data_IF_097163325161
#
_entry.id   IF_097163325161
#
_cell.length_a   1.000
_cell.length_b   1.000
_cell.length_c   1.000
_cell.angle_alpha   90.00
_cell.angle_beta   90.00
_cell.angle_gamma   90.00
#
_symmetry.space_group_name_H-M   'P 1'
#
loop_
_entity.id
_entity.type
_entity.pdbx_description
1 polymer ?
#
# COMPACT_ATOMS: atom_id res chain seq x y z
N UNK A 1 -10.34 15.91 28.83
CA UNK A 1 -10.47 15.38 27.48
C UNK A 1 -9.33 16.31 26.75
N UNK A 2 -8.25 15.38 26.43
CA UNK A 2 -7.15 16.09 25.90
C UNK A 2 -6.93 15.91 24.64
N UNK A 3 -7.95 16.88 23.54
CA UNK A 3 -8.29 16.41 22.20
C UNK A 3 -7.15 16.61 21.15
N UNK A 4 -6.66 15.60 21.20
CA UNK A 4 -5.20 15.81 20.36
C UNK A 4 -6.04 16.59 18.78
N UNK A 5 -5.09 17.20 18.15
CA UNK A 5 -5.82 17.93 16.82
C UNK A 5 -5.52 16.55 16.13
N UNK A 6 -6.40 16.61 15.18
CA UNK A 6 -6.31 15.26 14.19
C UNK A 6 -4.78 15.40 13.28
N UNK A 7 -3.98 14.10 12.84
CA UNK A 7 -3.18 13.88 12.52
C UNK A 7 -3.35 14.64 10.92
N UNK A 8 -2.51 15.41 10.85
CA UNK A 8 -2.78 16.00 9.55
C UNK A 8 -2.02 14.83 8.61
N UNK A 9 -3.31 14.47 7.57
CA UNK A 9 -2.75 13.23 6.54
C UNK A 9 -2.55 14.01 5.49
N UNK A 10 -0.93 13.93 5.44
CA UNK A 10 -0.46 13.84 3.91
C UNK A 10 -0.79 13.09 2.81
N UNK A 11 -1.53 13.94 1.64
CA UNK A 11 -2.10 12.84 0.69
C UNK A 11 -1.09 12.97 -0.20
N UNK A 12 -0.96 11.61 -0.96
CA UNK A 12 -0.63 11.39 -1.86
C UNK A 12 -0.44 11.90 -3.28
N UNK A 13 -0.94 12.99 -3.62
CA UNK A 13 -0.67 14.13 -4.19
C UNK A 13 -0.16 15.70 -3.54
N UNK A 14 0.01 15.29 -2.41
CA UNK A 14 0.33 16.54 -2.04
C UNK A 14 1.90 17.01 -2.40
N UNK A 15 2.16 18.25 -2.80
CA UNK A 15 3.35 18.91 -3.46
C UNK A 15 4.43 18.48 -2.56
N UNK A 16 4.65 18.31 -1.21
CA UNK A 16 5.76 17.71 -0.63
C UNK A 16 6.42 16.11 -1.05
N UNK A 17 5.42 15.08 -1.32
CA UNK A 17 5.60 13.78 -1.82
C UNK A 17 5.90 13.91 -3.19
N UNK A 18 5.65 14.55 -4.19
CA UNK A 18 6.33 15.07 -5.31
C UNK A 18 7.80 15.37 -5.62
N UNK A 19 7.70 16.09 -4.59
CA UNK A 19 8.99 16.95 -4.37
C UNK A 19 10.55 16.40 -3.86
N UNK A 20 10.12 14.91 -3.46
CA UNK A 20 10.72 14.02 -2.87
C UNK A 20 11.66 13.75 -4.07
N UNK A 21 13.03 13.69 -3.77
CA UNK A 21 14.45 13.58 -4.59
C UNK A 21 14.27 11.85 -4.30
N UNK A 22 14.81 11.23 -5.98
CA UNK A 22 14.84 10.24 -6.30
C UNK A 22 16.01 9.71 -6.06
N UNK A 23 16.60 8.90 -5.27
CA UNK A 23 18.22 8.44 -5.50
C UNK A 23 17.91 6.93 -5.88
N UNK A 24 17.94 6.18 -6.88
CA UNK A 24 17.50 4.88 -7.02
C UNK A 24 18.25 4.56 -6.44
N UNK A 25 18.43 2.92 -5.36
CA UNK A 25 19.20 1.47 -5.19
C UNK A 25 19.29 1.00 -5.97
N UNK A 26 18.55 0.55 -7.10
CA UNK A 26 18.47 -0.82 -8.00
C UNK A 26 18.74 -2.06 -6.99
N UNK A 27 18.32 -2.17 -6.39
CA UNK A 27 17.87 -3.26 -5.63
C UNK A 27 16.99 -4.28 -6.27
N UNK A 28 17.27 -5.39 -6.47
CA UNK A 28 16.56 -6.57 -7.07
C UNK A 28 14.72 -7.08 -6.34
N UNK A 29 14.43 -7.24 -6.94
CA UNK A 29 12.91 -7.72 -6.67
C UNK A 29 12.98 -9.33 -6.61
N UNK A 30 12.82 -9.66 -5.78
CA UNK A 30 12.04 -10.92 -4.73
C UNK A 30 10.98 -11.47 -5.09
N UNK A 31 10.63 -12.64 -5.16
CA UNK A 31 9.23 -13.46 -5.37
C UNK A 31 8.52 -13.52 -3.71
N UNK A 32 7.94 -13.16 -3.53
CA UNK A 32 7.12 -13.66 -1.90
C UNK A 32 6.48 -14.76 -1.78
N UNK A 33 6.22 -15.84 -2.45
CA UNK A 33 5.69 -16.96 -2.40
C UNK A 33 6.41 -17.93 -1.83
N UNK A 34 8.02 -17.57 -1.68
CA UNK A 34 8.75 -18.74 -1.58
C UNK A 34 9.36 -17.84 -0.17
N UNK A 35 9.26 -16.60 0.09
CA UNK A 35 10.01 -16.12 1.22
C UNK A 35 10.65 -16.29 2.61
N UNK A 36 9.22 -16.52 3.29
CA UNK A 36 9.05 -17.05 4.65
C UNK A 36 7.58 -17.67 4.60
N UNK A 37 7.90 -18.74 5.43
CA UNK A 37 6.81 -19.71 6.41
C UNK A 37 5.61 -18.64 6.97
N UNK A 38 6.29 -17.49 7.59
CA UNK A 38 5.27 -16.71 8.47
C UNK A 38 4.83 -15.18 7.36
N UNK A 39 5.10 -15.67 6.31
CA UNK A 39 4.68 -14.47 5.04
C UNK A 39 4.11 -15.30 4.13
N UNK A 40 2.53 -15.41 3.81
CA UNK A 40 1.76 -16.10 3.01
C UNK A 40 1.04 -14.93 1.82
N UNK A 41 1.01 -16.04 0.64
CA UNK A 41 0.71 -14.36 -0.78
C UNK A 41 -1.05 -15.28 -1.09
N UNK A 42 -1.92 -13.87 -1.56
CA UNK A 42 -3.02 -15.09 -1.68
C UNK A 42 -2.98 -14.89 -3.23
N UNK A 43 -3.00 -15.75 -3.73
CA UNK A 43 -2.72 -16.46 -5.23
C UNK A 43 -3.98 -15.98 -6.20
N UNK A 44 -5.56 -16.64 -5.05
CA UNK A 44 -6.64 -16.25 -5.69
C UNK A 44 -6.76 -14.50 -6.07
N UNK A 45 -6.10 -13.16 -5.56
CA UNK A 45 -6.19 -12.49 -5.80
C UNK A 45 -5.40 -11.67 -6.78
N UNK A 46 -5.52 -11.96 -8.07
CA UNK A 46 -5.04 -11.77 -9.27
C UNK A 46 -5.71 -10.52 -9.72
N UNK A 47 -5.04 -9.33 -9.51
CA UNK A 47 -6.07 -8.08 -9.97
C UNK A 47 -5.32 -7.74 -11.23
N UNK A 48 -4.55 -8.13 -11.48
CA UNK A 48 -3.52 -7.98 -13.02
C UNK A 48 -4.51 -8.94 -14.28
N UNK A 49 -5.41 -8.00 -14.53
CA UNK A 49 -5.89 -9.10 -16.21
C UNK A 49 -4.34 -9.56 -17.14
N UNK A 50 -4.01 -10.89 -17.45
CA UNK A 50 -3.45 -11.49 -17.77
C UNK A 50 -2.05 -12.50 -17.24
N UNK A 51 -2.69 -13.07 -16.18
CA UNK A 51 -1.15 -13.61 -15.28
C UNK A 51 0.01 -13.17 -15.42
N UNK A 52 -0.10 -12.00 -15.05
CA UNK A 52 1.09 -11.92 -14.32
C UNK A 52 1.57 -11.98 -13.00
N UNK A 53 2.56 -12.66 -12.52
CA UNK A 53 2.95 -12.94 -11.46
C UNK A 53 3.47 -11.73 -10.78
N UNK A 54 3.53 -10.62 -11.13
CA UNK A 54 4.36 -9.70 -10.82
C UNK A 54 4.06 -9.14 -9.07
N UNK A 55 2.57 -9.27 -8.78
CA UNK A 55 1.78 -8.81 -7.70
C UNK A 55 2.40 -9.58 -6.59
N UNK A 56 3.23 -10.60 -6.95
CA UNK A 56 4.29 -11.01 -5.96
C UNK A 56 5.49 -10.81 -5.38
N UNK A 57 5.91 -10.05 -6.24
CA UNK A 57 7.31 -8.83 -6.36
C UNK A 57 6.85 -7.95 -5.64
N UNK A 58 8.51 -8.04 -4.50
CA UNK A 58 8.69 -6.23 -4.00
C UNK A 58 10.12 -5.86 -4.13
N UNK A 59 10.58 -5.45 -3.98
CA UNK A 59 12.54 -5.24 -3.84
C UNK A 59 13.27 -5.91 -2.36
N UNK A 60 14.33 -6.16 -2.59
CA UNK A 60 14.91 -7.07 -1.53
C UNK A 60 14.50 -6.58 -0.04
N UNK A 61 14.83 -5.29 0.26
CA UNK A 61 14.93 -4.44 1.60
C UNK A 61 13.51 -4.59 1.56
N UNK A 62 12.30 -4.60 0.99
CA UNK A 62 11.08 -4.50 1.48
C UNK A 62 10.82 -6.06 2.03
N UNK A 63 11.21 -7.22 1.07
CA UNK A 63 11.24 -8.57 1.39
C UNK A 63 11.56 -8.56 2.34
N UNK A 64 12.98 -8.71 3.17
CA UNK A 64 13.66 -8.90 4.37
C UNK A 64 12.85 -7.92 5.45
N UNK A 65 12.32 -6.50 5.23
CA UNK A 65 11.48 -6.12 6.47
C UNK A 65 10.30 -7.09 6.59
N UNK A 66 9.57 -7.50 5.72
CA UNK A 66 8.41 -8.65 5.62
C UNK A 66 8.86 -9.84 6.75
N UNK A 67 10.09 -10.00 6.52
CA UNK A 67 10.18 -11.23 7.21
C UNK A 67 10.86 -10.55 8.71
N UNK A 68 11.15 -9.57 9.24
CA UNK A 68 11.02 -8.94 10.56
C UNK A 68 9.87 -8.41 11.01
N UNK A 69 8.93 -7.83 10.26
CA UNK A 69 7.54 -7.78 10.76
C UNK A 69 6.95 -9.26 10.97
N UNK A 70 6.68 -9.89 10.09
CA UNK A 70 6.51 -11.26 10.27
C UNK A 70 6.88 -11.70 11.55
N UNK A 71 7.88 -12.23 12.09
CA UNK A 71 9.03 -12.58 13.23
C UNK A 71 8.41 -11.85 14.33
N UNK A 72 7.70 -10.37 14.49
CA UNK A 72 7.13 -9.87 15.50
C UNK A 72 5.42 -10.86 16.05
N UNK A 73 4.75 -10.78 14.97
CA UNK A 73 3.18 -11.79 14.89
C UNK A 73 3.71 -12.51 16.27
N UNK A 74 2.21 -12.83 16.85
CA UNK A 74 2.05 -13.76 17.50
C UNK A 74 1.87 -15.24 16.80
N UNK A 75 2.40 -16.24 17.52
CA UNK A 75 2.59 -17.33 16.93
C UNK A 75 1.63 -17.59 15.76
N UNK A 76 0.22 -17.71 16.13
CA UNK A 76 -0.85 -18.01 15.50
C UNK A 76 -1.41 -17.12 14.49
N UNK A 77 -0.41 -15.96 14.28
CA UNK A 77 -0.67 -15.04 13.03
C UNK A 77 0.42 -15.33 12.19
N UNK A 78 -0.07 -14.98 10.75
CA UNK A 78 0.87 -14.82 9.46
C UNK A 78 0.51 -13.49 8.70
N UNK A 79 1.62 -13.30 7.85
CA UNK A 79 1.07 -12.26 7.25
C UNK A 79 0.60 -12.43 5.81
N UNK A 80 -0.45 -12.07 5.58
CA UNK A 80 -1.17 -12.20 4.40
C UNK A 80 -1.31 -11.25 3.24
N UNK A 81 -0.13 -11.21 2.26
CA UNK A 81 0.30 -10.48 1.08
C UNK A 81 -0.89 -10.81 0.33
N UNK A 82 -1.22 -9.82 -0.59
CA UNK A 82 -2.54 -9.78 -1.28
C UNK A 82 -1.68 -8.90 -2.70
N UNK A 83 -1.18 -7.72 -2.64
CA UNK A 83 -0.19 -7.39 -3.55
C UNK A 83 0.43 -6.73 -3.33
N UNK A 84 1.61 -6.62 -3.97
CA UNK A 84 3.01 -6.02 -4.02
C UNK A 84 3.04 -5.47 -5.87
N UNK A 85 4.23 -5.73 -6.54
CA UNK A 85 4.48 -4.86 -7.22
C UNK A 85 3.40 -4.68 -8.15
N UNK A 86 3.19 -3.60 -8.99
CA UNK A 86 1.51 -3.26 -9.78
C UNK A 86 2.61 -2.68 -11.21
N UNK A 87 2.73 -3.09 -12.16
CA UNK A 87 3.21 -2.75 -14.02
C UNK A 87 2.88 -1.07 -13.70
N UNK A 88 3.12 0.00 -13.74
CA UNK A 88 3.22 1.42 -14.13
C UNK A 88 2.14 1.63 -15.13
N UNK A 89 2.32 1.02 -16.09
CA UNK A 89 1.08 0.61 -17.01
C UNK A 89 -0.23 1.12 -16.56
N UNK A 90 -0.41 -0.33 -15.71
CA UNK A 90 -1.40 -0.43 -14.67
C UNK A 90 -1.90 0.54 -13.91
N UNK A 91 -1.48 1.24 -13.34
CA UNK A 91 -1.68 1.94 -12.26
C UNK A 91 -2.03 3.54 -13.33
N UNK A 92 -1.13 3.88 -14.51
CA UNK A 92 -1.44 4.88 -14.97
C UNK A 92 -3.06 4.49 -15.80
N UNK A 93 -3.30 3.21 -15.80
CA UNK A 93 -4.60 2.64 -16.65
C UNK A 93 -6.10 3.16 -15.58
N UNK A 94 -5.31 2.87 -13.84
CA UNK A 94 -6.45 2.91 -13.16
C UNK A 94 -6.87 4.56 -12.70
N UNK A 95 -5.98 5.12 -12.61
CA UNK A 95 -5.60 6.38 -12.79
C UNK A 95 -6.12 7.08 -13.06
N UNK A 96 -6.51 6.96 -14.86
CA UNK A 96 -7.25 7.52 -15.73
C UNK A 96 -8.21 7.11 -16.00
N UNK A 97 -8.55 6.19 -15.82
CA UNK A 97 -10.60 5.39 -15.91
C UNK A 97 -11.10 6.41 -14.50
N UNK A 98 -9.93 6.25 -13.41
CA UNK A 98 -10.57 6.82 -11.59
C UNK A 98 -11.14 8.73 -12.04
N UNK A 99 -10.29 9.51 -13.00
CA UNK A 99 -10.68 10.63 -13.18
C UNK A 99 -11.12 10.89 -14.41
N UNK A 100 -11.25 9.91 -15.01
CA UNK A 100 -12.46 10.10 -16.34
C UNK A 100 -13.91 9.60 -15.74
N UNK A 101 -14.15 9.09 -14.66
CA UNK A 101 -15.26 8.71 -13.81
C UNK A 101 -15.47 10.01 -12.80
N UNK A 102 -14.37 10.61 -12.51
CA UNK A 102 -15.18 12.03 -11.65
C UNK A 102 -15.08 12.90 -12.52
N UNK A 103 -14.58 13.29 -14.14
CA UNK A 103 -15.27 14.62 -15.23
C UNK A 103 -16.39 13.98 -15.54
N UNK A 104 -16.94 12.91 -15.35
CA UNK A 104 -18.48 12.76 -15.84
C UNK A 104 -19.47 12.79 -14.47
N UNK A 105 -18.96 12.71 -13.43
CA UNK A 105 -19.68 13.10 -12.24
C UNK A 105 -20.01 13.65 -11.54
N UNK A 106 -18.76 14.65 -11.94
CA UNK A 106 -18.85 16.18 -11.33
C UNK A 106 -19.22 17.37 -12.27
N UNK A 107 -19.33 18.96 -11.67
CA UNK A 107 -19.72 20.03 -12.47
C UNK A 107 -18.89 19.97 -13.72
N UNK A 108 -18.92 20.40 -14.84
CA UNK A 108 -18.09 20.69 -16.21
C UNK A 108 -17.10 21.60 -15.48
N UNK A 109 -17.52 22.36 -15.24
CA UNK A 109 -16.25 23.66 -14.36
C UNK A 109 -15.36 23.36 -13.13
N UNK A 110 -15.80 22.04 -12.85
CA UNK A 110 -14.94 21.36 -12.11
C UNK A 110 -13.41 21.86 -11.99
N UNK A 111 -12.51 22.57 -11.64
CA UNK A 111 -11.02 22.69 -11.68
C UNK A 111 -10.20 21.00 -12.05
N UNK A 112 -9.36 21.20 -12.59
CA UNK A 112 -8.74 20.39 -12.58
C UNK A 112 -7.74 19.57 -11.29
N UNK A 113 -7.42 20.55 -11.14
CA UNK A 113 -6.51 20.42 -9.45
C UNK A 113 -7.53 19.59 -8.23
N UNK A 114 -8.74 20.29 -8.25
CA UNK A 114 -9.99 19.58 -7.73
C UNK A 114 -9.74 17.95 -8.06
N UNK A 115 -10.07 17.86 -9.59
CA UNK A 115 -9.90 16.45 -9.79
C UNK A 115 -9.27 15.55 -9.61
N UNK A 116 -7.89 15.90 -9.72
CA UNK A 116 -6.61 15.40 -9.47
C UNK A 116 -6.38 15.25 -8.27
N UNK A 117 -6.81 16.04 -7.31
CA UNK A 117 -6.99 15.77 -5.75
C UNK A 117 -8.05 14.41 -5.21
N UNK A 118 -9.03 15.17 -5.72
CA UNK A 118 -9.94 13.47 -5.60
C UNK A 118 -9.67 12.30 -5.95
N UNK A 119 -9.49 12.50 -7.37
CA UNK A 119 -8.37 10.73 -8.06
C UNK A 119 -7.55 10.32 -7.07
N UNK A 120 -6.79 11.19 -6.59
CA UNK A 120 -5.44 10.91 -5.53
C UNK A 120 -5.59 10.35 -4.12
N UNK A 121 -7.24 10.21 -4.02
CA UNK A 121 -7.92 9.71 -2.65
C UNK A 121 -7.93 8.56 -2.38
N UNK A 122 -8.25 7.81 -3.82
CA UNK A 122 -8.32 6.46 -3.93
C UNK A 122 -7.74 5.66 -4.95
N UNK A 123 -6.54 6.66 -5.81
CA UNK A 123 -6.04 5.96 -6.96
C UNK A 123 -4.44 6.81 -6.61
N UNK A 124 -3.18 6.23 -6.71
CA UNK A 124 -2.27 7.49 -6.19
C UNK A 124 -1.94 7.65 -7.66
N UNK A 125 -1.54 8.60 -7.95
CA UNK A 125 -1.09 9.64 -8.95
C UNK A 125 0.11 8.58 -9.51
N UNK A 126 0.57 8.08 -10.59
CA UNK A 126 1.53 7.25 -11.46
C UNK A 126 2.82 7.82 -11.14
N UNK A 127 3.05 8.91 -10.94
CA UNK A 127 4.37 9.61 -10.42
C UNK A 127 5.13 9.64 -8.52
N UNK A 128 4.09 9.32 -7.90
CA UNK A 128 3.97 8.91 -6.07
C UNK A 128 3.45 7.65 -6.20
N UNK A 129 3.07 6.58 -7.14
CA UNK A 129 2.58 5.87 -6.49
C UNK A 129 3.74 4.66 -6.13
N UNK A 130 3.36 3.76 -5.17
CA UNK A 130 4.22 3.31 -4.25
C UNK A 130 4.74 1.90 -5.13
N UNK A 131 3.08 1.04 -5.38
CA UNK A 131 3.29 -0.32 -5.92
C UNK A 131 3.97 -0.67 -7.53
N UNK A 132 4.22 0.95 -7.92
CA UNK A 132 4.81 0.59 -9.29
C UNK A 132 6.75 0.87 -9.19
N UNK A 133 7.07 0.74 -7.96
CA UNK A 133 8.48 0.84 -7.33
C UNK A 133 8.47 -0.36 -6.63
N UNK A 134 8.11 -1.60 -6.59
CA UNK A 134 7.96 -2.92 -5.38
C UNK A 134 8.48 -2.17 -3.89
N UNK A 135 7.67 -0.74 -3.55
CA UNK A 135 8.26 -0.57 -2.43
C UNK A 135 6.91 -1.11 -1.41
N UNK A 136 5.76 -0.52 -2.04
CA UNK A 136 4.64 -1.10 -1.54
C UNK A 136 4.03 -2.43 -1.16
N UNK A 137 2.92 -2.83 -0.39
CA UNK A 137 2.45 -4.04 -0.27
C UNK A 137 1.18 -3.66 0.51
N UNK A 138 -0.05 -4.07 -0.11
CA UNK A 138 -1.48 -4.61 0.41
C UNK A 138 -1.27 -5.68 1.36
N UNK A 139 -1.77 -6.24 1.82
CA UNK A 139 -1.83 -7.40 3.69
C UNK A 139 -2.85 -7.23 4.12
N UNK A 140 -3.12 -8.43 4.85
CA UNK A 140 -3.51 -8.60 5.89
C UNK A 140 -3.04 -9.51 7.17
N UNK A 141 -3.71 -9.87 7.84
CA UNK A 141 -3.04 -11.22 8.46
C UNK A 141 -4.22 -12.70 8.52
N UNK A 142 -3.66 -13.37 8.79
CA UNK A 142 -4.40 -14.71 8.50
C UNK A 142 -3.59 -15.87 9.90
N UNK A 143 -4.36 -16.33 10.40
CA UNK A 143 -4.32 -17.62 11.45
C UNK A 143 -3.73 -18.76 10.80
N UNK A 144 -3.26 -19.64 11.62
CA UNK A 144 -2.77 -20.71 11.23
C UNK A 144 -3.72 -22.02 10.47
N UNK A 145 -5.03 -21.77 10.71
CA UNK A 145 -6.00 -22.28 9.97
C UNK A 145 -6.60 -22.29 8.50
N UNK A 146 -6.01 -20.98 8.30
CA UNK A 146 -6.31 -20.26 6.57
C UNK A 146 -7.11 -19.14 6.77
N UNK A 147 -7.64 -18.82 8.45
CA UNK A 147 -8.76 -17.66 7.85
C UNK A 147 -8.25 -16.15 8.46
N UNK A 148 -8.78 -15.69 7.39
CA UNK A 148 -8.49 -14.20 7.18
C UNK A 148 -8.38 -13.15 9.07
N UNK A 149 -8.21 -12.71 9.36
CA UNK A 149 -8.59 -11.53 10.91
C UNK A 149 -9.50 -10.55 10.20
N UNK A 150 -10.30 -10.27 11.01
CA UNK A 150 -11.35 -9.35 10.59
C UNK A 150 -10.64 -8.01 11.15
N UNK A 151 -10.76 -7.23 9.96
CA UNK A 151 -10.05 -6.03 9.80
C UNK A 151 -11.24 -4.81 9.97
N UNK A 152 -12.28 -4.85 9.62
CA UNK A 152 -13.58 -4.61 9.29
C UNK A 152 -14.13 -3.99 8.39
N UNK A 153 -13.18 -4.05 7.39
CA UNK A 153 -13.95 -3.91 5.68
C UNK A 153 -12.71 -4.95 5.10
N UNK A 154 -13.83 -4.79 3.81
CA UNK A 154 -12.58 -5.83 2.94
C UNK A 154 -11.78 -4.87 2.48
N UNK A 155 -10.61 -5.04 1.83
CA UNK A 155 -9.36 -4.65 1.25
C UNK A 155 -9.90 -3.39 -0.27
N UNK A 156 -9.45 -2.80 -0.38
CA UNK A 156 -9.83 -1.56 -1.74
C UNK A 156 -11.41 -1.47 -1.41
N UNK A 157 -11.61 -1.16 -0.34
CA UNK A 157 -12.89 -0.41 -0.02
C UNK A 157 -12.83 0.65 -0.01
N UNK A 158 -13.89 1.68 -1.24
CA UNK A 158 -13.79 3.09 -0.48
C UNK A 158 -14.16 3.43 0.82
N UNK A 159 -13.96 4.76 0.85
CA UNK A 159 -14.78 5.32 1.93
C UNK A 159 -16.12 5.23 2.22
N UNK A 160 -16.69 5.58 0.87
CA UNK A 160 -18.16 5.18 0.92
C UNK A 160 -18.76 3.63 1.19
N UNK A 161 -18.25 2.89 0.12
CA UNK A 161 -18.31 1.68 0.47
C UNK A 161 -18.70 1.01 1.69
N UNK A 162 -17.06 1.47 2.43
CA UNK A 162 -16.88 0.82 4.01
C UNK A 162 -17.43 1.60 4.98
N UNK A 163 -18.25 3.15 4.62
CA UNK A 163 -18.20 4.01 5.62
C UNK A 163 -17.91 4.21 6.64
N UNK A 164 -16.72 4.77 5.56
CA UNK A 164 -15.02 5.59 6.46
C UNK A 164 -14.43 3.75 7.33
N UNK A 165 -14.80 2.54 7.41
CA UNK A 165 -14.13 1.78 8.03
C UNK A 165 -12.25 1.34 7.38
N UNK A 166 -12.50 1.72 6.04
CA UNK A 166 -11.15 2.01 5.38
C UNK A 166 -9.83 2.31 6.07
N UNK A 167 -10.34 3.75 6.80
CA UNK A 167 -9.34 4.19 7.23
C UNK A 167 -8.47 3.76 8.83
N UNK A 168 -7.27 3.64 8.60
CA UNK A 168 -6.65 3.09 9.73
C UNK A 168 -6.90 3.28 10.71
N UNK A 169 -7.25 4.64 11.35
CA UNK A 169 -7.63 4.75 12.62
C UNK A 169 -9.37 5.04 13.14
N UNK A 170 -10.16 4.37 11.91
CA UNK A 170 -11.67 4.27 11.94
C UNK A 170 -12.04 3.68 13.69
N UNK A 171 -12.82 4.33 13.97
CA UNK A 171 -13.32 3.95 15.29
C UNK A 171 -15.16 3.29 14.84
N UNK A 172 -15.04 2.85 13.61
CA UNK A 172 -16.35 2.31 13.21
C UNK A 172 -15.96 1.03 12.85
N UNK A 173 -15.58 -0.06 13.26
CA UNK A 173 -15.31 -0.93 13.30
C UNK A 173 -15.38 -1.95 14.47
N UNK A 174 -15.19 -3.65 14.80
CA UNK A 174 -15.51 -4.13 15.96
C UNK A 174 -14.21 -4.01 16.52
N UNK A 175 -14.13 -4.17 17.77
CA UNK A 175 -13.15 -4.09 18.54
C UNK A 175 -12.36 -5.26 18.53
N UNK A 176 -12.63 -6.23 17.71
CA UNK A 176 -11.95 -7.42 17.37
C UNK A 176 -10.56 -6.87 16.04
N UNK A 177 -11.40 -5.88 15.04
CA UNK A 177 -10.97 -5.26 13.68
C UNK A 177 -9.92 -5.04 14.97
N UNK A 178 -10.51 -3.70 15.20
CA UNK A 178 -9.11 -2.50 16.02
C UNK A 178 -7.95 -2.90 16.75
N UNK A 179 -7.97 -4.28 17.25
CA UNK A 179 -6.96 -5.32 18.07
C UNK A 179 -6.07 -5.66 17.06
N UNK A 180 -6.54 -6.46 15.64
CA UNK A 180 -6.16 -6.65 14.79
C UNK A 180 -5.53 -5.57 13.54
N UNK A 181 -5.66 -4.78 13.88
CA UNK A 181 -4.98 -3.60 13.20
C UNK A 181 -4.02 -3.20 13.99
N UNK A 182 -4.47 -2.82 15.49
CA UNK A 182 -3.20 -2.73 16.26
C UNK A 182 -1.97 -3.76 16.22
N UNK A 183 -2.08 -4.96 15.88
CA UNK A 183 -1.21 -6.21 15.86
C UNK A 183 -0.31 -5.98 14.63
N UNK A 184 -0.97 -5.79 13.37
CA UNK A 184 -0.51 -5.78 12.15
C UNK A 184 0.25 -4.06 12.12
N UNK A 185 -0.67 -3.19 12.09
CA UNK A 185 0.46 -1.79 12.77
C UNK A 185 1.75 -1.99 13.42
N UNK A 186 1.78 -2.51 14.35
CA UNK A 186 2.70 -2.45 15.81
C UNK A 186 3.84 -3.54 14.46
N UNK A 187 3.74 -4.55 13.95
CA UNK A 187 4.51 -5.76 13.19
C UNK A 187 5.03 -4.21 12.24
N UNK A 188 4.61 -4.02 11.64
CA UNK A 188 4.69 -3.55 9.97
C UNK A 188 5.49 -2.42 10.27
N UNK A 189 4.87 -1.08 11.31
CA UNK A 189 6.31 -0.23 12.13
C UNK A 189 7.51 -0.71 12.58
N UNK A 190 7.52 -1.51 13.42
CA UNK A 190 8.60 -2.15 13.51
C UNK A 190 9.10 -2.54 13.10
N UNK A 191 9.04 -3.08 11.64
CA UNK A 191 10.00 -3.21 10.15
C UNK A 191 10.25 -2.35 9.56
N UNK A 192 9.82 -0.88 9.92
CA UNK A 192 10.53 -0.10 9.05
C UNK A 192 9.57 1.15 7.83
N UNK A 193 8.09 0.20 7.98
CA UNK A 193 7.69 0.70 6.93
C UNK A 193 5.98 1.49 7.76
N UNK A 194 6.23 2.62 6.42
CA UNK A 194 4.85 3.46 6.86
C UNK A 194 3.48 2.61 6.07
N UNK A 195 2.58 3.11 7.40
CA UNK A 195 0.84 2.87 6.30
C UNK A 195 0.64 4.51 5.82
N UNK A 196 -0.19 4.23 4.94
CA UNK A 196 -1.41 5.14 4.17
C UNK A 196 -2.51 5.40 5.14
N UNK A 197 -2.65 6.21 5.92
CA UNK A 197 -3.85 6.32 6.95
C UNK A 197 -5.34 6.10 6.10
N UNK A 198 -5.76 6.05 4.90
CA UNK A 198 -6.98 6.02 3.89
C UNK A 198 -6.83 4.05 4.09
N UNK A 199 -6.21 3.56 3.88
CA UNK A 199 -5.82 2.20 3.61
C UNK A 199 -5.30 1.70 4.67
N UNK A 200 -6.33 0.62 5.56
CA UNK A 200 -5.54 0.07 6.47
C UNK A 200 -5.00 -1.45 6.49
N UNK A 201 -4.55 -1.68 4.96
CA UNK A 201 -4.27 -2.40 4.17
C UNK A 201 -2.97 -2.30 3.33
N UNK A 202 -2.32 -0.79 3.43
CA UNK A 202 -1.47 -0.13 2.37
C UNK A 202 -0.23 0.38 3.45
N UNK A 203 1.08 -0.21 3.24
CA UNK A 203 1.86 -0.01 3.47
C UNK A 203 3.38 -0.29 2.69
N UNK A 204 4.76 0.79 2.81
CA UNK A 204 5.10 1.04 2.28
C UNK A 204 6.49 1.14 2.99
N UNK A 205 7.48 1.09 2.09
CA UNK A 205 8.90 1.14 2.44
C UNK A 205 9.76 1.54 1.60
N UNK A 206 10.61 3.33 1.58
CA UNK A 206 11.42 3.40 0.48
C UNK A 206 11.08 4.54 -1.05
N UNK A 207 9.69 4.46 -0.62
CA UNK A 207 9.25 5.24 -1.70
C UNK A 207 9.13 6.49 -1.35
N UNK A 208 8.71 7.64 -2.03
CA UNK A 208 8.40 8.89 -1.80
C UNK A 208 7.74 9.24 -0.87
N UNK A 209 6.39 8.91 -0.59
CA UNK A 209 5.83 8.95 0.72
C UNK A 209 6.40 8.60 1.89
N UNK A 210 6.76 7.27 2.07
CA UNK A 210 7.66 6.89 3.42
C UNK A 210 9.05 7.74 3.57
N UNK A 211 9.69 8.62 2.45
CA UNK A 211 10.43 9.41 2.77
C UNK A 211 9.94 10.75 3.49
N UNK A 212 9.02 10.91 2.88
CA UNK A 212 7.92 12.16 3.85
C UNK A 212 7.89 11.84 5.47
N UNK A 213 6.90 10.89 5.28
CA UNK A 213 6.62 10.03 6.97
C UNK A 213 7.93 9.63 8.01
N UNK A 214 9.28 9.37 7.24
CA UNK A 214 10.71 9.22 7.89
C UNK A 214 11.01 10.03 8.14
N UNK A 215 10.91 11.56 7.61
CA UNK A 215 12.04 12.83 7.10
C UNK A 215 13.22 12.05 6.55
N UNK A 216 13.11 11.37 5.91
CA UNK A 216 13.90 10.82 5.15
C UNK A 216 15.16 11.64 3.84
N UNK A 217 16.00 11.99 3.74
CA UNK A 217 16.41 12.90 2.71
C UNK A 217 15.99 12.73 1.49
N UNK A 218 15.69 11.18 0.80
CA UNK A 218 15.57 10.92 -0.64
C UNK A 218 14.57 9.46 -0.63
N UNK A 219 13.56 9.15 -1.24
CA UNK A 219 13.54 8.17 -1.86
C UNK A 219 14.51 6.78 -2.03
N UNK A 220 14.34 5.58 -1.93
CA UNK A 220 15.57 4.68 -2.59
C UNK A 220 14.61 4.26 -3.82
N UNK A 221 13.18 3.93 -3.87
CA UNK A 221 13.22 3.05 -4.67
C UNK A 221 11.99 3.66 -5.57
N UNK A 222 12.08 3.66 -6.63
CA UNK A 222 11.24 4.66 -8.14
C UNK A 222 10.77 3.54 -8.87
N UNK A 223 10.02 4.14 -9.57
CA UNK A 223 9.04 3.33 -10.61
C UNK A 223 9.68 2.74 -11.50
N UNK A 224 9.58 0.98 -11.86
CA UNK A 224 10.09 0.44 -12.81
C UNK A 224 9.34 -0.29 -13.60
N UNK A 225 9.60 -0.51 -14.85
CA UNK A 225 8.91 -1.23 -15.71
C UNK A 225 8.97 -2.53 -16.00
N UNK A 226 7.24 -3.31 -15.95
CA UNK A 226 7.73 -5.04 -15.95
C UNK A 226 8.52 -5.82 -16.56
N UNK A 227 9.20 -5.26 -17.77
CA UNK A 227 10.41 -5.83 -18.14
C UNK A 227 11.89 -6.04 -17.00
N UNK A 228 11.67 -4.70 -16.48
CA UNK A 228 13.07 -4.64 -15.60
C UNK A 228 12.86 -5.48 -14.27
N UNK A 229 11.48 -5.89 -13.39
CA UNK A 229 10.85 -6.10 -12.83
C UNK A 229 11.70 -7.54 -12.84
N UNK A 230 11.09 -8.38 -14.35
CA UNK A 230 11.63 -9.93 -14.76
C UNK A 230 12.69 -10.14 -14.80
N UNK A 231 13.64 -8.65 -15.54
CA UNK A 231 15.47 -9.03 -15.32
C UNK A 231 15.96 -8.85 -13.91
N UNK A 232 15.43 -8.11 -12.64
CA UNK A 232 16.04 -8.19 -11.66
C UNK A 232 15.34 -8.87 -10.33
N UNK A 233 14.32 -10.29 -11.11
CA UNK A 233 13.63 -10.94 -10.17
C UNK A 233 15.23 -11.92 -9.90
N UNK A 234 15.31 -12.20 -8.67
CA UNK A 234 15.94 -13.48 -8.97
C UNK A 234 15.61 -14.37 -8.00
#
# INVERSE_FOLDING_TARGET
MSSFPPAIVISLSDPVVRAVTLIESHERFVNLATLHHRVAVDLTRSIVPGDSEHFLKVRRGVADRLVVAASTLPDNLRLLVKEGYRPLALQRTYFDKHLADLRRALPPDTPEETLLELASRYVAPPDVAAHPTGAAVDLTLISADGTEADMGCVLDATDEESSGACYTGSQFISRDAVRNRHILSAAMTTAGFVNYPSEWWHWSFGDKYWAVMQRQPNAIYGPVDEHVVQEWTV
#
